data_IF_797470358491
#
_entry.id   IF_797470358491
#
_cell.length_a   1.000
_cell.length_b   1.000
_cell.length_c   1.000
_cell.angle_alpha   90.00
_cell.angle_beta   90.00
_cell.angle_gamma   90.00
#
_symmetry.space_group_name_H-M   'P 1'
#
loop_
_entity.id
_entity.type
_entity.pdbx_description
1 polymer ?
#
# COMPACT_ATOMS: atom_id res chain seq x y z
N UNK A 1 8.11 8.63 -12.45
CA UNK A 1 6.61 9.20 -12.34
C UNK A 1 6.44 8.77 -11.00
N UNK A 2 5.71 9.77 -10.11
CA UNK A 2 4.93 10.11 -8.82
C UNK A 2 4.05 9.84 -8.24
N UNK A 3 3.22 8.54 -7.86
CA UNK A 3 2.00 8.10 -7.50
C UNK A 3 1.71 8.77 -6.21
N UNK A 4 1.03 9.14 -5.67
CA UNK A 4 0.63 9.16 -4.63
C UNK A 4 0.36 7.77 -3.81
N UNK A 5 1.14 7.81 -1.86
CA UNK A 5 0.62 6.45 -1.48
C UNK A 5 -0.11 6.51 -0.31
N UNK A 6 -1.12 5.37 -0.20
CA UNK A 6 -2.06 5.09 0.66
C UNK A 6 -1.67 4.06 1.45
N UNK A 7 -1.49 3.57 2.90
CA UNK A 7 -1.42 2.39 3.60
C UNK A 7 -2.53 2.56 4.66
N UNK A 8 -4.14 2.07 4.62
CA UNK A 8 -4.68 1.33 5.46
C UNK A 8 -4.40 -0.19 6.50
N UNK A 9 -4.63 0.24 7.50
CA UNK A 9 -4.84 -1.18 8.04
C UNK A 9 -6.60 -1.79 8.22
N UNK A 10 -6.74 -2.72 7.91
CA UNK A 10 -8.61 -3.21 7.37
C UNK A 10 -8.94 -4.07 8.55
N UNK A 11 -9.66 -4.95 8.71
CA UNK A 11 -10.18 -6.00 10.06
C UNK A 11 -10.03 -7.21 9.25
N UNK A 12 -10.41 -7.44 8.23
CA UNK A 12 -10.75 -8.92 6.92
C UNK A 12 -10.40 -8.38 5.44
N UNK A 13 -9.41 -9.01 5.21
CA UNK A 13 -8.38 -8.83 3.95
C UNK A 13 -9.20 -8.87 2.60
N UNK A 14 -10.21 -9.98 2.80
CA UNK A 14 -11.08 -10.26 1.48
C UNK A 14 -12.37 -9.57 1.52
N UNK A 15 -12.80 -9.32 2.50
CA UNK A 15 -13.98 -8.32 2.51
C UNK A 15 -13.55 -6.57 1.59
N UNK A 16 -12.13 -6.53 2.33
CA UNK A 16 -11.47 -5.04 2.17
C UNK A 16 -11.12 -4.94 0.51
N UNK A 17 -10.43 -6.39 0.16
CA UNK A 17 -10.20 -6.44 -1.68
C UNK A 17 -11.25 -6.25 -2.32
N UNK A 18 -12.42 -6.83 -1.74
CA UNK A 18 -13.85 -7.21 -2.65
C UNK A 18 -14.13 -5.40 -2.66
N UNK A 19 -14.65 -4.72 -1.36
CA UNK A 19 -14.76 -3.32 -1.17
C UNK A 19 -13.93 -2.49 -2.18
N UNK A 20 -13.17 -2.47 -1.93
CA UNK A 20 -11.67 -1.16 -2.31
C UNK A 20 -11.78 -1.64 -4.13
N UNK A 21 -11.66 -3.09 -4.65
CA UNK A 21 -11.36 -3.23 -6.11
C UNK A 21 -12.69 -2.62 -6.74
N UNK A 22 -14.08 -2.58 -6.10
CA UNK A 22 -15.35 -1.95 -6.69
C UNK A 22 -14.95 -0.25 -6.60
N UNK A 23 -14.66 0.26 -5.40
CA UNK A 23 -14.17 1.68 -5.69
C UNK A 23 -13.31 2.17 -6.45
N UNK A 24 -12.21 1.21 -6.93
CA UNK A 24 -11.35 1.52 -7.53
C UNK A 24 -11.33 1.51 -8.88
N UNK A 25 -12.52 0.37 -9.13
CA UNK A 25 -12.56 0.33 -10.51
C UNK A 25 -11.71 -0.78 -11.59
N UNK A 26 -10.89 -1.64 -10.36
CA UNK A 26 -9.61 -2.60 -10.47
C UNK A 26 -9.21 -3.49 -10.08
N UNK A 27 -9.03 -4.75 -10.54
CA UNK A 27 -8.15 -5.55 -9.26
C UNK A 27 -7.47 -5.09 -8.34
N UNK A 28 -6.77 -5.94 -7.07
CA UNK A 28 -5.06 -5.23 -6.55
C UNK A 28 -4.08 -5.91 -7.56
N UNK A 29 -3.04 -5.30 -7.95
CA UNK A 29 -1.90 -5.52 -8.28
C UNK A 29 -0.83 -6.42 -7.97
N UNK A 30 -0.81 -6.38 -6.25
CA UNK A 30 -0.68 -7.72 -5.98
C UNK A 30 -1.34 -8.13 -4.61
N UNK A 31 -1.30 -9.20 -4.09
CA UNK A 31 -2.35 -9.93 -3.34
C UNK A 31 -1.10 -10.83 -2.64
N UNK A 32 -0.76 -10.65 -1.23
CA UNK A 32 -0.48 -11.37 -0.06
C UNK A 32 -1.33 -12.40 0.39
N UNK A 33 -2.01 -13.62 0.21
CA UNK A 33 -3.40 -13.82 1.00
C UNK A 33 -3.05 -13.92 2.70
N UNK A 34 -4.64 -13.48 2.81
CA UNK A 34 -4.30 -13.15 4.58
C UNK A 34 -3.47 -12.41 5.38
N UNK A 35 -2.80 -11.43 4.38
CA UNK A 35 -2.00 -10.18 4.75
C UNK A 35 -1.69 -9.16 4.25
N UNK A 36 -1.91 -8.85 2.56
CA UNK A 36 -1.46 -7.13 2.40
C UNK A 36 -2.34 -7.14 0.71
N UNK A 37 -2.70 -5.85 0.41
CA UNK A 37 -3.32 -6.16 -1.09
C UNK A 37 -3.03 -4.37 -1.53
N UNK A 38 -2.38 -4.29 -2.66
CA UNK A 38 -1.91 -3.27 -3.15
C UNK A 38 -2.55 -2.96 -4.64
N UNK A 39 -3.17 -2.01 -4.81
CA UNK A 39 -3.25 -1.31 -6.38
C UNK A 39 -2.70 -0.26 -6.64
N UNK A 40 -2.21 -0.11 -7.75
CA UNK A 40 -1.29 0.47 -8.13
C UNK A 40 -2.02 1.25 -9.76
N UNK A 41 -2.10 2.42 -9.89
CA UNK A 41 -2.53 3.25 -11.22
C UNK A 41 -1.75 4.14 -11.31
N UNK A 42 -2.07 5.46 -12.16
CA UNK A 42 -0.65 6.09 -12.92
C UNK A 42 -0.49 7.41 -12.15
N UNK A 43 -1.17 7.11 -10.75
CA UNK A 43 -1.71 8.61 -10.13
C UNK A 43 -1.49 8.17 -8.74
N UNK A 44 -1.81 6.79 -8.01
CA UNK A 44 -2.46 6.56 -6.64
C UNK A 44 -1.15 4.76 -6.64
N UNK A 45 -0.99 4.76 -5.26
CA UNK A 45 -0.46 3.35 -4.49
C UNK A 45 -1.40 3.30 -3.86
N UNK A 46 -2.01 2.68 -3.79
CA UNK A 46 -3.00 2.35 -2.74
C UNK A 46 -3.08 1.01 -1.69
N UNK A 47 -2.42 0.39 -0.34
CA UNK A 47 -2.60 -0.50 0.34
C UNK A 47 -3.17 -0.44 1.12
N UNK A 48 -3.64 -1.99 1.54
CA UNK A 48 -4.00 -2.85 2.82
C UNK A 48 -3.34 -3.83 3.89
N UNK A 49 -3.55 -3.86 4.41
CA UNK A 49 -3.05 -5.22 5.50
C UNK A 49 -3.96 -5.36 6.33
N UNK A 50 -4.22 -6.78 6.62
CA UNK A 50 -4.80 -7.45 7.65
C UNK A 50 -4.49 -6.88 9.33
N UNK A 51 -5.16 -6.09 10.25
CA UNK A 51 -4.55 -5.86 11.47
C UNK A 51 -6.43 -5.33 12.37
N UNK A 52 -6.94 -6.29 12.19
CA UNK A 52 -8.29 -6.25 12.83
C UNK A 52 -8.45 -4.81 14.14
N UNK A 53 -6.86 -5.18 14.84
CA UNK A 53 -7.09 -4.35 16.12
C UNK A 53 -7.12 -2.86 15.75
N UNK A 54 -6.25 -2.61 14.59
CA UNK A 54 -6.02 -1.52 14.14
C UNK A 54 -7.19 -1.07 12.69
N UNK A 55 -7.96 -1.56 12.53
CA UNK A 55 -8.97 -1.36 11.10
C UNK A 55 -9.60 -0.26 11.59
N UNK A 56 -9.36 0.41 10.02
CA UNK A 56 -10.07 1.72 9.52
C UNK A 56 -8.62 2.83 10.07
N UNK A 57 -7.60 2.09 10.55
CA UNK A 57 -6.54 3.56 10.92
C UNK A 57 -5.51 3.50 9.00
N UNK A 58 -5.52 4.92 8.96
CA UNK A 58 -4.33 5.46 8.38
C UNK A 58 -3.14 5.12 8.86
N UNK A 59 -2.44 3.90 8.49
CA UNK A 59 -0.85 4.02 8.97
C UNK A 59 0.16 4.75 8.32
N UNK A 60 -0.18 5.13 6.96
CA UNK A 60 0.87 6.30 6.65
C UNK A 60 0.54 6.87 5.01
N UNK A 61 1.04 8.03 4.91
CA UNK A 61 0.70 8.23 3.28
C UNK A 61 1.95 8.23 3.05
N UNK A 62 2.17 9.12 1.57
CA UNK A 62 3.38 9.03 0.65
C UNK A 62 3.75 9.53 -0.98
N UNK A 63 4.95 8.81 -1.13
CA UNK A 63 4.95 9.25 -3.12
C UNK A 63 5.69 7.74 -2.80
N UNK A 64 5.30 7.02 -4.02
CA UNK A 64 5.99 5.84 -4.39
C UNK A 64 6.63 6.69 -5.71
N UNK A 65 7.90 7.27 -5.96
CA UNK A 65 8.39 7.89 -6.92
C UNK A 65 9.58 7.14 -7.56
N UNK A 66 9.82 6.86 -8.73
CA UNK A 66 10.69 6.24 -9.35
C UNK A 66 12.17 6.59 -9.38
N UNK A 67 12.48 8.20 -9.04
CA UNK A 67 13.30 8.88 -8.80
C UNK A 67 13.82 8.80 -7.74
N UNK A 68 13.55 8.63 -6.54
CA UNK A 68 13.37 8.54 -5.60
C UNK A 68 14.65 7.14 -5.46
N UNK A 69 15.76 7.84 -4.89
CA UNK A 69 16.82 7.04 -4.51
C UNK A 69 16.89 5.90 -3.81
N UNK A 70 16.25 6.33 -2.83
CA UNK A 70 16.09 5.02 -1.62
C UNK A 70 14.81 5.29 -0.24
N UNK A 71 14.62 4.81 0.17
CA UNK A 71 13.61 5.06 1.14
C UNK A 71 13.53 5.93 2.22
N UNK A 72 13.32 7.03 2.33
CA UNK A 72 12.42 8.02 3.09
C UNK A 72 11.43 8.08 4.06
N UNK A 73 11.45 8.39 5.47
CA UNK A 73 10.17 8.66 6.46
C UNK A 73 10.32 10.22 7.20
N UNK A 74 8.89 10.91 6.88
CA UNK A 74 9.13 12.30 7.85
C UNK A 74 7.80 12.43 8.89
N UNK A 75 7.48 12.94 9.52
CA UNK A 75 6.35 13.57 9.84
C UNK A 75 5.97 14.48 9.64
N UNK A 76 4.39 15.16 9.41
CA UNK A 76 4.06 16.36 8.95
C UNK A 76 4.09 17.17 10.16
N UNK A 77 3.52 18.57 9.82
CA UNK A 77 2.98 19.43 11.12
C UNK A 77 1.73 18.63 11.93
N UNK A 78 0.66 17.38 11.23
CA UNK A 78 -0.16 17.19 11.64
C UNK A 78 0.20 15.73 12.72
N UNK A 79 1.16 15.19 12.34
CA UNK A 79 1.87 14.07 13.28
C UNK A 79 1.79 12.60 12.45
N UNK A 80 1.06 13.10 10.80
CA UNK A 80 0.72 12.19 9.79
C UNK A 80 2.51 11.40 9.52
N UNK A 81 2.58 10.12 9.50
CA UNK A 81 3.78 9.44 8.91
C UNK A 81 3.70 9.57 7.32
N UNK A 82 4.65 9.96 6.56
CA UNK A 82 4.73 10.16 5.11
C UNK A 82 6.37 9.13 4.82
N UNK A 83 6.19 8.66 3.89
CA UNK A 83 6.88 7.64 3.07
C UNK A 83 7.61 8.12 1.81
N UNK A 84 8.77 7.98 1.44
CA UNK A 84 8.80 8.40 -0.20
C UNK A 84 10.07 6.94 -0.50
N UNK A 85 9.50 6.15 -1.54
CA UNK A 85 9.87 5.02 -2.14
C UNK A 85 10.17 4.94 -3.82
N UNK A 86 11.24 4.26 -3.58
CA UNK A 86 10.61 3.43 -5.46
C UNK A 86 9.77 2.70 -5.32
N UNK A 87 9.05 2.19 -6.56
CA UNK A 87 8.03 0.93 -7.00
C UNK A 87 8.75 -0.43 -6.49
N UNK A 88 10.06 -0.05 -6.56
CA UNK A 88 11.05 -1.86 -6.62
C UNK A 88 11.49 -1.60 -4.96
N UNK A 89 11.60 -0.53 -4.35
CA UNK A 89 11.77 -0.77 -2.39
C UNK A 89 10.57 -1.45 -2.06
N UNK A 90 9.56 -0.66 -2.44
CA UNK A 90 8.10 -1.03 -2.21
C UNK A 90 7.82 -2.78 -2.39
N UNK A 91 8.19 -2.93 -3.59
CA UNK A 91 7.81 -4.62 -3.80
C UNK A 91 8.99 -5.62 -3.35
N UNK A 92 10.12 -4.92 -2.87
CA UNK A 92 11.15 -5.81 -2.02
C UNK A 92 10.25 -5.70 -0.67
N UNK A 93 9.77 -4.88 -0.15
CA UNK A 93 9.40 -4.78 1.15
C UNK A 93 8.16 -5.67 1.54
N UNK A 94 7.23 -5.84 0.23
CA UNK A 94 6.25 -6.39 0.47
C UNK A 94 6.73 -8.04 0.47
N UNK A 95 7.63 -8.60 0.15
CA UNK A 95 7.86 -9.86 0.18
C UNK A 95 9.01 -9.93 1.11
N UNK A 96 9.36 -9.47 2.25
CA UNK A 96 10.29 -9.34 2.85
C UNK A 96 9.39 -9.55 4.50
N UNK A 97 8.33 -8.65 4.26
CA UNK A 97 7.41 -7.96 5.62
C UNK A 97 6.09 -8.86 5.54
N UNK A 98 5.71 -9.70 4.55
CA UNK A 98 4.27 -9.84 4.47
C UNK A 98 4.23 -11.07 3.35
N UNK A 99 5.39 -11.73 2.84
CA UNK A 99 5.79 -13.15 2.20
C UNK A 99 5.39 -12.66 0.40
N UNK A 100 5.75 -13.59 -0.04
CA UNK A 100 5.66 -13.97 -1.71
C UNK A 100 3.95 -13.19 -2.10
N UNK A 101 3.93 -12.26 -3.01
CA UNK A 101 3.22 -11.77 -3.53
C UNK A 101 2.41 -12.51 -4.86
N UNK A 102 1.31 -12.77 -4.91
CA UNK A 102 0.62 -12.85 -6.57
C UNK A 102 0.16 -11.52 -6.94
N UNK A 103 0.77 -11.38 -8.30
CA UNK A 103 1.11 -10.44 -8.81
C UNK A 103 -0.25 -10.37 -10.35
N UNK A 104 -1.04 -9.55 -10.01
CA UNK A 104 -2.25 -9.43 -11.19
C UNK A 104 -1.39 -8.08 -12.25
N UNK A 105 -1.56 -8.85 -13.72
CA UNK A 105 -0.81 -7.57 -14.96
C UNK A 105 -2.03 -6.71 -15.04
#
# INVERSE_FOLDING_TARGET
MKRFHIALAVRDLDESIQDYSARLGQPPTAVVPGAYAMWRTDLLNFSINQSASRAGELRHVGFEDDAAPEYSSSTDCNGLMWEAFSAKEQDQRIVSTYGVAVRHA
#
